data_IF_034112845690
#
_entry.id   IF_034112845690
#
_cell.length_a   1.000
_cell.length_b   1.000
_cell.length_c   1.000
_cell.angle_alpha   90.00
_cell.angle_beta   90.00
_cell.angle_gamma   90.00
#
_symmetry.space_group_name_H-M   'P 1'
#
loop_
_entity.id
_entity.type
_entity.pdbx_description
1 polymer ?
#
# COMPACT_ATOMS: atom_id res chain seq x y z
N UNK A 1 -11.41 26.68 -37.63
CA UNK A 1 -10.79 26.26 -36.67
C UNK A 1 -11.53 25.46 -35.58
N UNK A 2 -11.45 23.97 -35.56
CA UNK A 2 -11.96 23.44 -34.69
C UNK A 2 -11.22 23.19 -33.37
N UNK A 3 -11.61 23.94 -32.67
CA UNK A 3 -10.98 23.94 -31.09
C UNK A 3 -11.32 22.37 -30.60
N UNK A 4 -10.10 21.84 -30.70
CA UNK A 4 -10.08 20.27 -30.11
C UNK A 4 -10.34 20.39 -28.38
N UNK A 5 -11.86 20.12 -28.44
CA UNK A 5 -11.72 19.81 -26.52
C UNK A 5 -11.00 18.81 -26.13
N UNK A 6 -10.59 19.77 -25.22
CA UNK A 6 -9.54 18.84 -24.33
C UNK A 6 -10.06 17.52 -23.86
N UNK A 7 -9.80 16.05 -24.14
CA UNK A 7 -10.37 15.00 -23.75
C UNK A 7 -10.08 15.22 -22.06
N UNK A 8 -11.24 15.80 -21.26
CA UNK A 8 -10.93 15.49 -19.90
C UNK A 8 -10.86 14.53 -19.67
N UNK A 9 -9.25 14.59 -18.65
CA UNK A 9 -8.77 13.44 -17.91
C UNK A 9 -10.07 12.63 -17.13
N UNK A 10 -9.84 11.62 -17.01
CA UNK A 10 -10.68 10.56 -16.91
C UNK A 10 -10.69 10.84 -15.60
N UNK A 11 -12.21 11.52 -14.66
CA UNK A 11 -12.43 11.45 -13.72
C UNK A 11 -12.83 10.49 -13.45
N UNK A 12 -11.89 9.89 -12.23
CA UNK A 12 -12.80 8.68 -11.11
C UNK A 12 -14.53 8.99 -10.83
N UNK A 13 -15.04 7.39 -10.79
CA UNK A 13 -15.46 7.47 -10.58
C UNK A 13 -16.36 7.71 -9.03
N UNK A 14 -17.45 7.90 -8.41
CA UNK A 14 -17.86 8.04 -7.25
C UNK A 14 -17.21 6.84 -5.92
N UNK A 15 -17.75 5.82 -6.88
CA UNK A 15 -16.99 4.22 -5.90
C UNK A 15 -15.76 4.06 -5.79
N UNK A 16 -14.89 4.49 -7.18
CA UNK A 16 -13.63 4.50 -7.11
C UNK A 16 -13.03 5.89 -5.77
N UNK A 17 -13.51 6.81 -6.04
CA UNK A 17 -13.23 7.95 -4.92
C UNK A 17 -13.07 7.26 -3.51
N UNK A 18 -14.48 6.78 -3.03
CA UNK A 18 -15.05 5.88 -1.85
C UNK A 18 -13.90 4.67 -1.58
N UNK A 19 -13.04 3.77 -2.09
CA UNK A 19 -12.47 2.71 -2.85
C UNK A 19 -11.14 3.95 -2.15
N UNK A 20 -10.65 4.61 -2.79
CA UNK A 20 -9.45 5.17 -2.55
C UNK A 20 -9.44 5.57 -0.95
N UNK A 21 -10.49 6.76 -0.82
CA UNK A 21 -10.62 6.68 1.03
C UNK A 21 -10.28 5.75 1.86
N UNK A 22 -10.75 5.04 1.54
CA UNK A 22 -11.13 3.39 2.36
C UNK A 22 -9.45 2.73 2.36
N UNK A 23 -8.82 2.78 0.84
CA UNK A 23 -7.55 2.65 1.07
C UNK A 23 -6.38 3.42 1.82
N UNK A 24 -6.58 4.54 1.87
CA UNK A 24 -5.93 5.57 2.60
C UNK A 24 -6.09 5.46 4.24
N UNK A 25 -6.97 5.22 4.82
CA UNK A 25 -7.29 4.63 5.99
C UNK A 25 -6.89 3.46 6.21
N UNK A 26 -7.03 2.76 5.59
CA UNK A 26 -6.05 1.08 5.47
C UNK A 26 -5.19 1.03 5.60
N UNK A 27 -3.90 1.78 4.81
CA UNK A 27 -2.75 2.03 4.51
C UNK A 27 -2.38 2.55 6.24
N UNK A 28 -2.84 3.44 6.52
CA UNK A 28 -1.90 4.11 7.56
C UNK A 28 -2.21 2.89 8.80
N UNK A 29 -3.54 2.40 9.26
CA UNK A 29 -3.91 1.00 10.19
C UNK A 29 -2.62 -0.07 9.78
N UNK A 30 -2.59 -0.42 9.07
CA UNK A 30 -1.85 -1.38 8.31
C UNK A 30 -0.26 -0.82 8.82
N UNK A 31 0.59 0.12 8.38
CA UNK A 31 1.54 0.80 8.98
C UNK A 31 1.88 0.53 10.51
N UNK A 32 0.61 1.11 11.18
CA UNK A 32 0.54 1.09 12.70
C UNK A 32 0.88 -0.34 13.30
N UNK A 33 0.35 -1.34 12.92
CA UNK A 33 0.13 -2.60 13.09
C UNK A 33 1.51 -3.32 12.68
N UNK A 34 2.46 -2.54 11.53
CA UNK A 34 3.39 -3.20 10.89
C UNK A 34 4.32 -2.90 11.90
N UNK A 35 4.78 -1.32 12.73
CA UNK A 35 5.49 -0.72 13.70
C UNK A 35 5.18 -1.42 15.29
N UNK A 36 4.09 -1.89 15.42
CA UNK A 36 3.54 -2.77 16.41
C UNK A 36 4.17 -3.97 16.33
N UNK A 37 4.37 -4.65 15.23
CA UNK A 37 4.62 -6.13 15.09
C UNK A 37 6.09 -6.12 14.75
N UNK A 38 7.06 -4.90 14.15
CA UNK A 38 7.98 -4.75 14.04
C UNK A 38 8.91 -4.65 15.70
N UNK A 39 8.41 -4.11 16.74
CA UNK A 39 8.72 -3.55 17.87
C UNK A 39 8.61 -5.39 18.68
N UNK A 40 7.77 -6.22 18.18
CA UNK A 40 7.50 -7.09 18.97
C UNK A 40 8.67 -8.15 18.64
N UNK A 41 8.37 -8.39 17.42
CA UNK A 41 10.04 -8.90 16.77
C UNK A 41 11.47 -8.68 16.67
N UNK A 42 11.64 -6.99 17.45
CA UNK A 42 12.93 -6.69 17.71
C UNK A 42 13.01 -6.92 19.25
N UNK A 43 11.57 -7.75 20.15
CA UNK A 43 11.60 -7.93 21.38
C UNK A 43 12.51 -8.80 21.91
N UNK A 44 11.58 -10.23 21.19
CA UNK A 44 11.28 -11.48 21.35
C UNK A 44 11.82 -12.19 20.41
N UNK A 45 12.55 -11.90 19.23
CA UNK A 45 12.65 -12.62 18.08
C UNK A 45 12.08 -12.55 16.84
N UNK A 46 12.47 -12.50 15.87
CA UNK A 46 11.79 -12.37 14.47
C UNK A 46 10.99 -13.83 14.32
N UNK A 47 11.97 -15.20 14.91
CA UNK A 47 11.31 -16.39 14.45
C UNK A 47 10.04 -16.71 15.00
N UNK A 48 9.88 -16.24 16.27
CA UNK A 48 8.62 -16.38 16.99
C UNK A 48 7.80 -15.24 17.04
N UNK A 49 7.92 -13.89 16.51
CA UNK A 49 6.72 -12.75 16.31
C UNK A 49 7.05 -11.94 14.69
N UNK A 50 8.08 -12.47 13.94
CA UNK A 50 7.91 -11.86 12.48
C UNK A 50 6.84 -12.36 11.48
N UNK A 51 5.89 -13.58 11.36
CA UNK A 51 5.38 -14.02 10.70
C UNK A 51 3.91 -12.45 10.77
N UNK A 52 3.80 -12.05 12.18
CA UNK A 52 2.53 -11.25 12.08
C UNK A 52 3.21 -9.79 11.16
N UNK A 53 4.55 -9.39 11.29
CA UNK A 53 5.16 -8.32 10.55
C UNK A 53 5.10 -8.41 9.47
N UNK A 54 5.08 -9.94 8.53
CA UNK A 54 4.93 -9.98 7.01
C UNK A 54 4.00 -10.21 6.79
N UNK A 55 2.91 -10.62 8.00
CA UNK A 55 1.25 -10.60 7.18
C UNK A 55 0.81 -9.01 7.11
N UNK A 56 1.47 -8.19 7.93
CA UNK A 56 0.93 -6.66 7.75
C UNK A 56 1.57 -6.07 6.58
N UNK A 57 2.55 -6.54 6.60
CA UNK A 57 3.63 -5.82 5.26
C UNK A 57 3.22 -6.01 3.80
N UNK A 58 2.48 -7.80 3.72
CA UNK A 58 1.67 -8.25 2.49
C UNK A 58 0.38 -7.83 1.98
N UNK A 59 -0.49 -7.14 3.20
CA UNK A 59 -1.28 -6.54 3.39
C UNK A 59 -1.60 -4.99 2.64
N UNK A 60 -0.59 -4.21 3.51
CA UNK A 60 0.18 -2.92 2.99
C UNK A 60 0.40 -2.79 1.54
N UNK A 61 1.36 -3.68 1.08
CA UNK A 61 1.59 -3.81 -0.19
C UNK A 61 0.70 -4.01 -1.37
N UNK A 62 -0.47 -4.96 -0.82
CA UNK A 62 -1.71 -5.13 -1.70
C UNK A 62 -2.29 -4.22 -1.91
N UNK A 63 -2.75 -2.98 -0.72
CA UNK A 63 -3.13 -1.85 -0.65
C UNK A 63 -2.49 -0.82 -1.43
N UNK A 64 -1.18 -0.53 -1.65
CA UNK A 64 -0.39 -0.21 -2.25
C UNK A 64 -0.88 -0.21 -3.99
N UNK A 65 -0.93 -1.37 -4.26
CA UNK A 65 -1.17 -1.91 -5.48
C UNK A 65 -2.84 -1.72 -5.97
N UNK A 66 -3.50 -2.14 -5.14
CA UNK A 66 -5.06 -1.76 -5.31
C UNK A 66 -4.77 0.03 -5.33
N UNK A 67 -4.42 0.80 -4.71
CA UNK A 67 -4.38 2.19 -5.34
C UNK A 67 -3.60 2.50 -6.28
N UNK A 68 -2.54 2.11 -7.17
CA UNK A 68 -2.04 2.22 -8.37
C UNK A 68 -2.62 1.87 -9.24
N UNK A 69 -3.18 0.93 -9.15
CA UNK A 69 -4.46 0.56 -10.44
C UNK A 69 -5.56 1.35 -10.61
N UNK A 70 -5.95 2.19 -9.08
CA UNK A 70 -7.14 3.05 -9.18
C UNK A 70 -6.77 4.26 -9.89
N UNK A 71 -5.74 4.60 -9.41
CA UNK A 71 -4.99 5.63 -10.20
C UNK A 71 -4.23 5.83 -11.12
N UNK A 72 -4.18 4.93 -11.87
CA UNK A 72 -3.28 4.21 -13.17
C UNK A 72 -1.86 5.42 -12.81
N UNK A 73 -1.32 5.22 -11.47
CA UNK A 73 -0.04 5.93 -11.48
C UNK A 73 1.03 4.92 -10.88
N UNK A 74 2.26 5.00 -11.22
CA UNK A 74 2.90 4.36 -10.34
C UNK A 74 3.20 4.45 -8.58
N UNK A 75 3.36 2.86 -8.27
CA UNK A 75 3.52 3.09 -6.87
C UNK A 75 4.89 4.00 -6.00
N UNK A 76 4.36 4.27 -5.08
CA UNK A 76 5.11 5.24 -4.31
C UNK A 76 7.01 3.98 -4.19
N UNK A 77 7.94 5.31 -4.24
CA UNK A 77 8.83 4.55 -3.93
C UNK A 77 9.41 3.72 -3.00
N UNK A 78 8.72 3.91 -2.06
CA UNK A 78 8.11 2.94 -0.37
C UNK A 78 8.30 2.10 -0.41
N UNK A 79 7.22 1.55 -1.33
CA UNK A 79 6.82 0.07 -1.93
C UNK A 79 7.46 -0.89 -2.42
N UNK A 80 8.44 0.04 -3.11
CA UNK A 80 9.89 -0.72 -3.70
C UNK A 80 10.77 -1.16 -2.39
N UNK A 81 10.76 -0.41 -1.68
CA UNK A 81 11.87 -0.39 -0.19
C UNK A 81 11.42 -1.60 0.68
N UNK A 82 9.92 -1.69 0.91
CA UNK A 82 9.05 -2.43 1.83
C UNK A 82 9.14 -3.87 0.74
N UNK A 83 9.22 -4.22 -0.11
CA UNK A 83 9.15 -5.06 -1.36
C UNK A 83 10.57 -5.76 -0.98
N UNK A 84 11.51 -4.88 -1.07
CA UNK A 84 12.89 -5.46 -0.90
C UNK A 84 13.24 -5.89 0.56
N UNK A 85 12.83 -5.47 1.40
CA UNK A 85 13.22 -5.97 2.54
C UNK A 85 12.52 -7.48 3.30
N UNK A 86 11.36 -7.34 2.35
CA UNK A 86 10.31 -8.57 3.04
C UNK A 86 10.29 -9.62 1.70
N UNK A 87 10.45 -9.37 0.37
CA UNK A 87 10.67 -10.28 -0.86
C UNK A 87 11.88 -10.76 -0.45
N UNK A 88 12.97 -10.76 0.11
CA UNK A 88 14.26 -11.50 0.50
C UNK A 88 13.22 -12.94 1.58
N UNK A 89 12.45 -13.72 1.28
CA UNK A 89 12.06 -14.92 1.98
C UNK A 89 13.20 -15.87 1.73
N UNK A 90 13.59 -16.55 2.75
CA UNK A 90 14.14 -17.74 2.87
C UNK A 90 13.82 -18.86 1.72
#
# INVERSE_FOLDING_TARGET
MPTAIPAGEPRLSARQIARLVWLRLRTRYLLRRMERASLRASRVGFDRAGGRLLYFADRWLSCHAEAAEILRCEEPPEVAQVRAIFGRRP
#
